data_IF_950475889777
#
_entry.id   IF_950475889777
#
_cell.length_a   1.000
_cell.length_b   1.000
_cell.length_c   1.000
_cell.angle_alpha   90.00
_cell.angle_beta   90.00
_cell.angle_gamma   90.00
#
_symmetry.space_group_name_H-M   'P 1'
#
loop_
_entity.id
_entity.type
_entity.pdbx_description
1 polymer ?
#
# COMPACT_ATOMS: atom_id res chain seq x y z
N UNK A 1 11.56 23.52 51.07
CA UNK A 1 10.95 22.54 50.77
C UNK A 1 10.39 22.43 49.41
N UNK A 2 10.59 22.21 48.53
CA UNK A 2 9.82 22.43 47.04
C UNK A 2 9.14 20.89 46.77
N UNK A 3 7.60 20.78 47.24
CA UNK A 3 7.14 19.30 47.27
C UNK A 3 6.93 19.25 45.50
N UNK A 4 7.29 17.84 44.98
CA UNK A 4 7.05 17.96 44.00
C UNK A 4 5.44 17.87 42.81
N UNK A 5 5.63 18.74 42.03
CA UNK A 5 3.67 18.73 41.99
C UNK A 5 3.44 18.03 40.73
N UNK A 6 2.93 16.32 41.74
CA UNK A 6 2.19 15.92 40.88
C UNK A 6 1.13 16.23 40.00
N UNK A 7 1.75 16.14 38.98
CA UNK A 7 0.74 16.14 37.66
C UNK A 7 -0.06 14.58 37.56
N UNK A 8 -1.21 15.13 38.23
CA UNK A 8 -2.09 13.99 38.21
C UNK A 8 -2.35 13.42 36.39
N UNK A 9 -2.25 12.06 36.49
CA UNK A 9 -2.48 11.30 34.76
C UNK A 9 -3.88 12.02 34.37
N UNK A 10 -3.80 12.85 33.19
CA UNK A 10 -5.05 13.28 32.80
C UNK A 10 -5.07 12.25 31.66
N UNK A 11 -6.14 11.18 31.78
CA UNK A 11 -6.84 10.33 30.87
C UNK A 11 -6.80 10.43 29.83
N UNK A 12 -6.16 11.42 28.94
CA UNK A 12 -5.87 11.04 27.75
C UNK A 12 -5.28 9.65 26.89
N UNK A 13 -5.69 8.34 26.28
CA UNK A 13 -5.44 7.99 25.76
C UNK A 13 -3.47 7.88 25.01
N UNK A 14 -2.79 7.41 25.74
CA UNK A 14 -1.16 8.03 25.16
C UNK A 14 -1.04 6.77 24.75
N UNK A 15 -0.86 7.32 23.05
CA UNK A 15 -0.65 5.95 22.30
C UNK A 15 0.79 5.66 22.64
N UNK A 16 1.72 5.01 23.07
CA UNK A 16 3.04 5.05 23.41
C UNK A 16 3.93 4.83 22.49
N UNK A 17 4.39 5.31 22.22
CA UNK A 17 6.11 5.31 21.38
C UNK A 17 6.28 3.21 20.71
N UNK A 18 6.31 2.74 22.08
CA UNK A 18 6.51 1.33 21.73
C UNK A 18 5.33 0.70 21.14
N UNK A 19 4.28 0.94 21.35
CA UNK A 19 2.99 0.28 19.92
C UNK A 19 2.69 0.70 19.03
N UNK A 20 3.61 2.17 18.76
CA UNK A 20 3.88 2.77 17.18
C UNK A 20 4.72 2.10 16.37
N UNK A 21 5.86 1.90 17.34
CA UNK A 21 6.93 0.73 16.74
C UNK A 21 7.13 -0.44 16.64
N UNK A 22 6.04 -1.34 17.21
CA UNK A 22 5.70 -2.45 17.30
C UNK A 22 4.64 -3.09 16.01
N UNK A 23 4.14 -1.81 15.24
CA UNK A 23 3.62 -1.58 13.84
C UNK A 23 4.55 -1.49 12.58
N UNK A 24 5.41 -0.74 12.80
CA UNK A 24 6.52 -0.16 11.74
C UNK A 24 6.72 -0.90 11.03
N UNK A 25 6.82 -0.60 9.51
CA UNK A 25 8.08 -1.33 8.65
C UNK A 25 8.93 -0.18 8.81
N UNK A 26 10.23 -1.21 8.48
CA UNK A 26 11.51 -0.45 8.22
C UNK A 26 11.53 -0.89 6.88
N UNK A 27 12.25 -0.26 5.70
CA UNK A 27 12.70 -0.61 4.42
C UNK A 27 13.08 -2.06 4.08
N UNK A 28 13.83 -2.50 5.33
CA UNK A 28 14.38 -4.04 4.69
C UNK A 28 13.14 -4.99 5.31
N UNK A 29 12.28 -4.84 5.93
CA UNK A 29 10.22 -5.13 5.89
C UNK A 29 9.77 -5.15 4.69
N UNK A 30 10.15 -3.91 3.80
CA UNK A 30 9.49 -3.42 3.05
C UNK A 30 9.74 -4.71 1.57
N UNK A 31 11.26 -4.08 1.70
CA UNK A 31 12.25 -5.26 0.77
C UNK A 31 11.62 -6.58 0.86
N UNK A 32 11.55 -7.15 1.66
CA UNK A 32 10.82 -8.66 1.96
C UNK A 32 9.88 -8.56 1.96
N UNK A 33 8.53 -7.83 1.70
CA UNK A 33 7.57 -8.09 1.69
C UNK A 33 7.20 -7.72 0.07
N UNK A 34 8.02 -6.63 -0.93
CA UNK A 34 7.24 -6.32 -1.71
C UNK A 34 6.43 -6.93 -2.57
N UNK A 35 6.84 -7.99 -2.87
CA UNK A 35 5.96 -8.95 -3.93
C UNK A 35 4.54 -9.60 -3.11
N UNK A 36 4.67 -9.28 -1.94
CA UNK A 36 3.08 -9.58 -1.45
C UNK A 36 2.39 -8.59 -1.02
N UNK A 37 2.88 -7.27 -1.49
CA UNK A 37 1.83 -6.17 -1.80
C UNK A 37 1.22 -6.05 -2.82
N UNK A 38 -0.10 -6.34 -2.38
CA UNK A 38 -0.89 -5.98 -3.48
C UNK A 38 -2.08 -4.84 -3.27
N UNK A 39 -2.54 -4.16 -4.22
CA UNK A 39 -3.67 -3.02 -4.91
C UNK A 39 -4.85 -3.59 -3.58
N UNK A 40 -4.95 -2.66 -2.46
CA UNK A 40 -6.15 -2.96 -1.45
C UNK A 40 -5.73 -3.86 -0.77
N UNK A 41 -6.30 -3.43 0.63
CA UNK A 41 -6.13 -4.31 1.78
C UNK A 41 -4.52 -5.17 2.03
N UNK A 42 -3.83 -4.39 1.76
CA UNK A 42 -2.47 -4.79 1.96
C UNK A 42 -2.06 -4.75 3.42
N UNK A 43 -1.44 -5.73 3.76
CA UNK A 43 -0.75 -5.59 5.17
C UNK A 43 0.09 -4.56 5.32
N UNK A 44 0.63 -3.89 4.59
CA UNK A 44 1.32 -3.08 5.11
C UNK A 44 0.33 -1.47 5.30
N UNK A 45 -0.91 -1.40 4.52
CA UNK A 45 -1.82 -0.37 4.88
C UNK A 45 -2.24 -0.41 6.49
N UNK A 46 -2.16 0.78 6.91
CA UNK A 46 -2.12 1.01 8.28
C UNK A 46 -1.09 0.74 9.44
N UNK A 47 0.00 0.57 8.89
CA UNK A 47 0.99 0.21 9.58
C UNK A 47 2.08 1.88 9.28
N UNK A 48 2.96 1.70 10.39
CA UNK A 48 3.74 2.92 10.55
C UNK A 48 5.38 2.77 9.56
N UNK A 49 5.83 4.04 9.20
CA UNK A 49 7.00 4.22 9.01
C UNK A 49 7.59 5.44 8.98
N UNK A 50 8.79 5.52 8.78
CA UNK A 50 10.02 7.08 9.61
C UNK A 50 9.83 7.17 7.49
N UNK A 51 10.31 8.14 7.00
CA UNK A 51 10.30 8.68 5.74
C UNK A 51 11.12 10.02 5.59
N UNK A 52 12.02 9.95 5.00
CA UNK A 52 13.24 11.25 4.51
C UNK A 52 12.38 11.79 3.99
N UNK A 53 12.20 13.01 4.15
CA UNK A 53 11.44 14.32 3.59
C UNK A 53 12.69 14.84 2.26
N UNK A 54 12.00 15.12 1.30
CA UNK A 54 13.18 16.23 0.37
C UNK A 54 13.27 16.87 0.91
N UNK A 55 14.57 17.19 1.18
CA UNK A 55 15.38 18.91 1.62
C UNK A 55 16.50 18.87 0.99
N UNK A 56 17.15 19.78 1.45
CA UNK A 56 18.76 20.23 1.06
C UNK A 56 19.52 19.48 1.93
N UNK A 57 20.61 18.84 0.81
CA UNK A 57 21.62 18.32 1.50
C UNK A 57 22.10 18.14 2.67
N UNK A 58 22.18 19.49 3.16
CA UNK A 58 22.71 19.73 5.21
C UNK A 58 21.59 19.55 5.66
N UNK A 59 20.07 19.53 5.36
CA UNK A 59 18.71 19.27 6.62
C UNK A 59 17.99 18.08 5.83
N UNK A 60 18.51 16.98 5.85
CA UNK A 60 17.69 15.46 5.97
C UNK A 60 16.77 15.83 7.06
N UNK A 61 15.40 15.91 6.55
CA UNK A 61 14.70 15.51 7.93
C UNK A 61 13.76 14.35 7.27
N UNK A 62 13.41 13.90 8.61
CA UNK A 62 12.52 12.97 9.15
C UNK A 62 11.16 13.19 9.88
N UNK A 63 9.74 12.14 9.26
CA UNK A 63 8.84 12.06 9.64
C UNK A 63 8.32 11.02 9.94
N UNK A 64 7.51 10.93 10.82
CA UNK A 64 6.25 9.48 10.88
C UNK A 64 5.42 9.49 10.10
N UNK A 65 4.92 8.63 9.46
CA UNK A 65 3.65 8.54 8.21
C UNK A 65 3.27 7.16 8.46
N UNK A 66 1.79 7.09 8.37
CA UNK A 66 1.26 5.85 8.06
C UNK A 66 0.62 5.92 6.84
N UNK A 67 0.99 4.46 6.23
CA UNK A 67 0.94 4.15 5.07
C UNK A 67 -0.76 3.78 4.41
N UNK A 68 -1.40 4.79 3.86
CA UNK A 68 -2.66 5.35 3.36
C UNK A 68 -3.12 4.04 2.38
N UNK A 69 -2.15 3.79 1.33
CA UNK A 69 -2.55 2.84 0.30
C UNK A 69 -1.18 2.31 -0.50
N UNK A 70 -1.15 1.41 -1.34
CA UNK A 70 -0.20 1.00 -2.27
C UNK A 70 -0.86 1.45 -3.49
N UNK A 71 -0.02 1.80 -3.98
CA UNK A 71 -0.29 1.81 -5.99
C UNK A 71 0.72 1.50 -6.62
N UNK A 72 0.57 1.87 -8.01
CA UNK A 72 1.40 1.13 -8.73
C UNK A 72 1.70 2.05 -10.22
N UNK A 73 2.81 2.67 -10.32
CA UNK A 73 3.57 3.08 -10.92
C UNK A 73 4.13 2.96 -12.51
N UNK A 74 3.88 3.41 -13.44
CA UNK A 74 4.52 2.54 -14.74
C UNK A 74 6.23 2.51 -14.80
N UNK A 75 6.54 3.02 -14.49
CA UNK A 75 8.53 3.04 -14.53
C UNK A 75 8.61 2.31 -12.67
N UNK A 76 9.47 1.18 -12.80
CA UNK A 76 9.64 0.20 -11.58
C UNK A 76 11.00 1.44 -11.33
N UNK A 77 11.41 1.17 -10.21
CA UNK A 77 12.49 1.53 -9.49
C UNK A 77 13.00 0.52 -8.77
N UNK A 78 14.60 0.42 -8.51
CA UNK A 78 15.35 0.03 -7.22
C UNK A 78 15.35 0.91 -5.93
N UNK A 79 14.97 -0.11 -4.66
CA UNK A 79 15.37 0.45 -3.06
C UNK A 79 16.14 -0.89 -2.66
N UNK A 80 16.52 -0.57 -1.72
CA UNK A 80 17.46 -1.62 -0.90
C UNK A 80 18.33 -2.30 -1.65
N UNK A 81 19.03 -3.40 -1.64
CA UNK A 81 20.59 -3.93 -2.55
C UNK A 81 19.98 -4.23 -3.69
N UNK A 82 19.42 -4.66 -4.10
CA UNK A 82 18.89 -5.05 -4.96
C UNK A 82 17.51 -5.58 -5.75
N UNK A 83 16.12 -4.79 -5.15
CA UNK A 83 15.19 -5.38 -5.14
C UNK A 83 14.22 -4.33 -6.15
N UNK A 84 13.89 -4.67 -7.11
CA UNK A 84 13.19 -3.88 -8.07
C UNK A 84 11.18 -3.88 -8.09
N UNK A 85 10.74 -2.65 -7.60
CA UNK A 85 9.43 -2.38 -7.47
C UNK A 85 8.70 -1.39 -8.61
N UNK A 86 7.22 -1.75 -8.86
CA UNK A 86 6.22 -0.51 -9.49
C UNK A 86 5.85 -0.09 -8.32
N UNK A 87 5.66 0.01 -6.89
CA UNK A 87 5.11 -0.05 -5.99
C UNK A 87 5.23 1.47 -5.20
N UNK A 88 3.73 2.11 -5.17
CA UNK A 88 3.80 3.44 -4.67
C UNK A 88 3.35 3.75 -3.62
N UNK A 89 3.66 3.96 -2.13
CA UNK A 89 3.26 4.08 -0.69
C UNK A 89 2.65 5.55 -0.73
N UNK A 90 1.31 5.88 -0.77
CA UNK A 90 0.34 6.72 -0.06
C UNK A 90 0.88 6.89 1.23
N UNK A 91 1.33 8.27 1.70
CA UNK A 91 1.87 8.13 3.33
C UNK A 91 1.01 9.53 3.15
N UNK A 92 0.06 9.12 5.41
CA UNK A 92 -0.78 10.51 5.63
C UNK A 92 0.42 10.76 6.90
N UNK A 93 0.55 12.04 6.73
CA UNK A 93 1.11 12.51 8.22
C UNK A 93 0.13 13.37 8.71
N UNK A 94 -0.98 13.20 9.11
CA UNK A 94 -2.15 13.56 9.86
C UNK A 94 -2.77 14.74 9.34
N UNK A 95 -2.27 15.51 8.71
CA UNK A 95 -3.21 17.04 8.03
C UNK A 95 -2.84 16.88 6.35
N UNK A 96 -1.91 16.02 5.73
CA UNK A 96 -1.93 15.52 4.24
C UNK A 96 -1.70 14.09 3.74
N UNK A 97 -1.60 14.07 3.17
CA UNK A 97 -0.96 12.53 2.31
C UNK A 97 -0.23 12.90 0.94
N UNK A 98 1.02 12.26 0.78
CA UNK A 98 1.77 12.50 -0.29
C UNK A 98 2.27 11.06 -0.88
N UNK A 99 2.58 10.47 -2.09
CA UNK A 99 3.02 9.36 -2.61
C UNK A 99 4.33 9.39 -2.60
N UNK A 100 5.30 8.41 -1.69
CA UNK A 100 6.30 8.30 -1.78
C UNK A 100 7.04 6.89 -2.20
N UNK A 101 8.28 6.98 -2.81
CA UNK A 101 9.22 5.84 -3.31
C UNK A 101 9.47 4.91 -2.36
N UNK A 102 9.45 3.70 -1.91
CA UNK A 102 9.93 3.18 -1.05
C UNK A 102 11.39 3.40 -0.42
N UNK A 103 12.16 3.58 -1.59
CA UNK A 103 13.53 4.19 -1.43
C UNK A 103 13.88 4.94 -0.14
N UNK A 104 12.47 6.33 0.03
CA UNK A 104 12.53 7.22 1.15
C UNK A 104 12.65 6.50 2.02
N UNK A 105 12.10 5.49 2.77
CA UNK A 105 11.85 4.93 4.00
C UNK A 105 13.35 4.45 4.97
N UNK A 106 12.99 4.48 5.95
CA UNK A 106 13.93 5.07 6.79
C UNK A 106 14.18 3.54 7.79
N UNK A 107 15.55 2.52 7.66
CA UNK A 107 15.09 1.73 8.28
C UNK A 107 15.88 2.00 10.61
N UNK A 108 15.68 2.96 10.33
CA UNK A 108 16.27 3.62 11.94
C UNK A 108 14.68 3.85 12.62
N UNK A 109 14.60 3.59 13.91
CA UNK A 109 13.27 3.67 14.79
C UNK A 109 12.93 5.13 14.51
N UNK A 110 11.38 5.05 14.82
CA UNK A 110 10.67 6.43 14.69
C UNK A 110 11.14 7.18 16.28
N UNK A 111 11.37 8.69 16.40
CA UNK A 111 11.49 9.05 17.68
C UNK A 111 10.56 9.57 17.93
N UNK A 112 10.60 10.04 19.36
CA UNK A 112 9.60 10.53 20.10
C UNK A 112 8.64 11.78 19.58
N UNK A 113 9.58 12.83 19.55
CA UNK A 113 9.44 13.96 18.43
C UNK A 113 8.65 13.74 17.45
N UNK A 114 8.94 12.70 16.61
CA UNK A 114 8.52 12.56 15.03
C UNK A 114 7.21 11.96 15.26
N UNK A 115 6.85 11.27 16.64
CA UNK A 115 5.33 11.04 17.23
C UNK A 115 4.51 11.77 17.66
N UNK A 116 5.01 12.76 18.19
CA UNK A 116 4.36 14.00 19.42
C UNK A 116 3.92 15.11 17.72
N UNK A 117 4.77 15.10 17.43
CA UNK A 117 4.52 16.29 15.80
C UNK A 117 3.27 15.19 15.08
N UNK A 118 3.23 14.40 14.76
CA UNK A 118 2.26 13.46 14.08
C UNK A 118 0.55 13.42 15.00
N UNK A 119 0.99 13.25 15.43
CA UNK A 119 -0.02 13.25 17.23
C UNK A 119 -0.91 14.54 17.06
N UNK A 120 0.01 16.10 16.84
CA UNK A 120 -0.25 16.91 16.63
C UNK A 120 -0.96 17.02 16.06
N UNK A 121 -0.53 16.82 14.80
CA UNK A 121 -0.87 17.15 13.31
C UNK A 121 -2.28 16.48 12.86
N UNK A 122 -2.71 15.08 13.48
CA UNK A 122 -3.56 14.42 12.69
C UNK A 122 -5.01 14.47 13.98
N UNK A 123 -5.72 14.67 12.95
CA UNK A 123 -7.43 14.61 13.78
C UNK A 123 -7.52 13.15 13.78
N UNK A 124 -7.12 12.51 14.82
CA UNK A 124 -7.25 10.80 14.97
C UNK A 124 -7.66 10.94 16.63
N UNK A 125 -9.01 10.04 16.76
CA UNK A 125 -9.43 9.84 17.85
C UNK A 125 -8.49 8.49 18.75
N UNK A 126 -8.06 9.13 19.62
CA UNK A 126 -6.99 7.85 20.08
C UNK A 126 -7.38 6.84 20.79
N UNK A 127 -8.88 6.86 21.02
CA UNK A 127 -9.40 5.35 21.40
C UNK A 127 -9.28 4.62 20.62
N UNK A 128 -9.83 4.56 19.23
CA UNK A 128 -9.99 4.09 17.94
C UNK A 128 -8.60 3.48 17.48
N UNK A 129 -7.58 3.83 17.96
CA UNK A 129 -5.86 3.77 17.98
C UNK A 129 -5.29 2.88 18.35
N UNK A 130 -5.38 2.33 19.64
CA UNK A 130 -5.06 0.77 20.13
C UNK A 130 -5.73 0.12 19.93
N UNK A 131 -6.82 -0.26 19.98
CA UNK A 131 -7.39 -1.49 19.85
C UNK A 131 -7.20 -1.62 17.76
N UNK A 132 -6.80 -0.85 17.18
CA UNK A 132 -6.22 -0.80 15.95
C UNK A 132 -4.74 -1.54 16.20
N UNK A 133 -4.03 -0.70 16.83
CA UNK A 133 -2.75 -1.05 16.82
C UNK A 133 -2.13 -2.52 17.35
N UNK A 134 -3.08 -2.83 17.78
CA UNK A 134 -3.21 -4.20 19.33
C UNK A 134 -3.66 -5.22 17.81
N UNK A 135 -4.69 -4.93 16.88
CA UNK A 135 -5.52 -5.64 15.61
C UNK A 135 -4.02 -5.84 14.13
N UNK A 136 -3.19 -4.74 14.33
CA UNK A 136 -2.20 -4.71 13.39
C UNK A 136 -0.60 -6.05 13.59
N UNK A 137 -0.50 -5.27 14.77
CA UNK A 137 0.64 -6.34 15.23
C UNK A 137 0.11 -7.88 15.34
N UNK A 138 -0.89 -7.81 15.88
CA UNK A 138 -1.58 -9.48 15.31
C UNK A 138 -0.87 -9.87 14.19
N UNK A 139 -1.62 -9.19 13.45
CA UNK A 139 -1.23 -9.39 11.73
C UNK A 139 -0.02 -9.72 11.27
N UNK A 140 1.11 -8.50 11.99
CA UNK A 140 2.36 -8.66 10.66
C UNK A 140 3.39 -9.66 11.96
N UNK A 141 2.76 -10.49 13.08
CA UNK A 141 3.28 -10.91 13.62
C UNK A 141 4.15 -12.39 12.83
N UNK A 142 2.90 -13.05 12.24
CA UNK A 142 3.31 -14.41 10.77
C UNK A 142 4.41 -13.77 10.39
N UNK A 143 3.98 -12.74 10.08
CA UNK A 143 5.09 -12.60 8.66
C UNK A 143 7.05 -12.09 9.39
N UNK A 144 6.70 -11.35 10.42
CA UNK A 144 8.00 -11.27 10.86
C UNK A 144 8.70 -12.60 11.26
N UNK A 145 7.71 -13.74 11.74
CA UNK A 145 8.30 -14.76 11.90
C UNK A 145 9.03 -15.76 10.63
N UNK A 146 8.38 -15.11 9.51
CA UNK A 146 8.66 -15.87 8.08
C UNK A 146 7.70 -16.85 7.71
N UNK A 147 6.98 -16.62 8.47
CA UNK A 147 5.36 -17.27 8.26
C UNK A 147 4.38 -16.52 6.92
N UNK A 148 3.82 -17.66 6.28
CA UNK A 148 3.41 -17.34 5.26
C UNK A 148 1.84 -15.68 5.58
N UNK A 149 1.34 -14.55 4.55
CA UNK A 149 0.32 -13.84 5.33
C UNK A 149 -0.48 -14.56 5.19
N UNK A 150 -1.28 -14.68 6.31
CA UNK A 150 -2.26 -15.11 6.07
C UNK A 150 -3.63 -14.47 5.12
N UNK A 151 -3.82 -15.31 4.25
CA UNK A 151 -4.58 -14.50 3.12
C UNK A 151 -5.79 -14.67 4.01
N UNK A 152 -6.91 -13.45 4.29
CA UNK A 152 -8.25 -13.72 4.37
C UNK A 152 -9.06 -14.10 3.11
N UNK A 153 -8.58 -15.41 3.19
CA UNK A 153 -9.29 -16.27 2.50
C UNK A 153 -10.95 -15.79 2.47
N UNK A 154 -11.90 -15.31 2.90
CA UNK A 154 -13.03 -15.68 2.50
C UNK A 154 -13.83 -16.66 1.48
N UNK A 155 -13.27 -17.74 1.01
CA UNK A 155 -13.95 -18.51 0.28
C UNK A 155 -14.93 -19.14 0.84
N UNK A 156 -15.91 -18.93 0.03
CA UNK A 156 -17.36 -19.61 0.50
C UNK A 156 -17.08 -21.42 -0.40
N UNK A 157 -16.12 -22.20 0.69
CA UNK A 157 -16.14 -23.44 0.63
C UNK A 157 -16.13 -24.45 1.72
N UNK A 158 -16.54 -23.81 2.32
CA UNK A 158 -16.52 -24.87 4.02
C UNK A 158 -17.97 -25.14 4.64
N UNK A 159 -18.97 -24.93 3.41
CA UNK A 159 -20.37 -25.46 4.12
C UNK A 159 -21.47 -26.85 2.92
N UNK A 160 -20.46 -27.92 2.71
CA UNK A 160 -21.16 -28.35 2.12
C UNK A 160 -20.48 -29.33 2.41
N UNK A 161 -20.06 -30.19 3.85
CA UNK A 161 -20.21 -30.88 4.58
C UNK A 161 -21.29 -31.74 5.77
N UNK A 162 -22.72 -31.84 5.46
CA UNK A 162 -23.44 -32.67 6.10
C UNK A 162 -25.04 -32.50 4.96
N UNK A 163 -25.24 -33.16 4.37
CA UNK A 163 -26.25 -33.54 4.01
C UNK A 163 -26.20 -35.01 2.99
N UNK A 164 -26.01 -36.01 2.74
CA UNK A 164 -26.10 -36.88 2.41
C UNK A 164 -27.05 -38.29 2.46
N UNK A 165 -28.47 -37.58 2.28
CA UNK A 165 -29.66 -38.88 2.22
C UNK A 165 -30.79 -38.12 1.60
N UNK A 166 -30.73 -38.84 -0.07
CA UNK A 166 -31.76 -39.22 -0.86
C UNK A 166 -31.21 -39.80 -1.91
N UNK A 167 -31.95 -40.83 -2.81
CA UNK A 167 -31.71 -41.94 -3.58
C UNK A 167 -33.13 -41.39 -4.23
N UNK A 168 -32.68 -41.16 -5.93
CA UNK A 168 -33.73 -41.01 -7.11
C UNK A 168 -33.46 -41.17 -8.16
N UNK A 169 -33.56 -42.54 -8.51
CA UNK A 169 -33.83 -43.25 -9.77
C UNK A 169 -34.05 -42.52 -11.04
N UNK A 170 -33.07 -43.02 -12.06
CA UNK A 170 -33.22 -43.10 -13.46
C UNK A 170 -34.30 -42.72 -14.47
N UNK A 171 -34.09 -41.76 -14.96
CA UNK A 171 -35.23 -42.11 -16.33
C UNK A 171 -34.22 -41.75 -17.83
N UNK A 172 -34.01 -42.47 -18.63
CA UNK A 172 -33.51 -41.46 -20.43
C UNK A 172 -34.59 -41.03 -20.77
N UNK A 173 -34.62 -40.50 -21.95
CA UNK A 173 -35.35 -40.13 -23.30
C UNK A 173 -34.49 -39.26 -24.19
N UNK A 174 -34.21 -39.80 -25.46
CA UNK A 174 -33.61 -39.39 -26.23
C UNK A 174 -34.57 -38.03 -27.41
N UNK A 175 -33.90 -37.75 -28.55
CA UNK A 175 -34.81 -37.09 -29.75
C UNK A 175 -33.72 -35.51 -29.96
N UNK A 176 -33.29 -35.65 -31.22
CA UNK A 176 -32.82 -35.11 -32.70
C UNK A 176 -33.40 -33.74 -33.00
N UNK A 177 -32.26 -33.14 -33.27
CA UNK A 177 -32.23 -32.25 -34.76
C UNK A 177 -33.41 -30.95 -35.08
N UNK A 178 -31.82 -29.83 -35.36
CA UNK A 178 -31.93 -29.93 -36.69
C UNK A 178 -30.80 -28.84 -36.99
N UNK A 179 -30.22 -28.88 -38.08
CA UNK A 179 -29.25 -27.52 -38.68
C UNK A 179 -30.01 -26.34 -39.26
N UNK A 180 -29.86 -25.66 -39.53
CA UNK A 180 -29.93 -24.72 -40.51
C UNK A 180 -28.64 -23.84 -40.80
N UNK A 181 -28.27 -23.47 -41.99
CA UNK A 181 -26.95 -23.06 -42.94
C UNK A 181 -27.36 -21.43 -43.24
N UNK A 182 -26.40 -20.67 -43.15
CA UNK A 182 -26.55 -19.09 -43.72
C UNK A 182 -25.46 -18.68 -43.45
N UNK A 183 -24.67 -18.50 -44.47
CA UNK A 183 -22.89 -18.15 -45.12
C UNK A 183 -22.84 -16.43 -44.43
N UNK A 184 -22.01 -15.68 -45.38
CA UNK A 184 -21.54 -14.60 -44.88
C UNK A 184 -22.19 -13.22 -45.85
N UNK A 185 -21.76 -11.92 -44.97
CA UNK A 185 -21.79 -10.68 -45.82
C UNK A 185 -20.38 -10.31 -45.63
N UNK A 186 -19.61 -9.78 -46.60
CA UNK A 186 -18.88 -8.78 -46.75
C UNK A 186 -18.81 -7.40 -46.75
N UNK A 187 -17.74 -6.40 -46.68
CA UNK A 187 -17.51 -4.95 -47.23
C UNK A 187 -17.45 -4.33 -46.08
N UNK A 188 -16.66 -2.79 -46.15
CA UNK A 188 -15.86 -2.66 -47.18
C UNK A 188 -14.90 -1.03 -46.73
N UNK A 189 -13.94 -1.39 -46.78
CA UNK A 189 -12.78 -0.09 -46.88
C UNK A 189 -13.10 1.43 -45.57
N UNK A 190 -12.12 1.44 -45.00
CA UNK A 190 -11.54 2.84 -45.60
C UNK A 190 -10.47 3.63 -44.40
N UNK A 191 -9.21 3.41 -43.88
CA UNK A 191 -8.61 4.42 -44.81
C UNK A 191 -8.33 6.29 -44.29
N UNK A 192 -7.54 6.53 -43.48
CA UNK A 192 -7.10 7.65 -43.07
C UNK A 192 -6.09 7.46 -41.99
N UNK A 193 -5.10 8.08 -42.34
CA UNK A 193 -3.97 9.59 -42.94
C UNK A 193 -3.61 10.34 -41.41
N UNK A 194 -2.28 10.46 -41.75
CA UNK A 194 -1.42 11.91 -40.44
C UNK A 194 -1.07 11.01 -39.40
N UNK A 195 0.60 11.32 -39.33
CA UNK A 195 1.24 12.14 -39.39
C UNK A 195 1.14 13.22 -38.40
N UNK A 196 1.86 13.14 -37.12
CA UNK A 196 2.50 14.32 -36.70
C UNK A 196 3.35 13.43 -35.96
N UNK A 197 4.71 14.40 -35.29
CA UNK A 197 5.21 15.88 -35.26
C UNK A 197 6.60 15.35 -34.67
N UNK A 198 8.01 16.02 -35.94
CA UNK A 198 9.52 15.78 -35.14
C UNK A 198 9.16 17.33 -35.22
N UNK A 199 9.15 18.01 -33.57
CA UNK A 199 10.08 18.82 -33.11
C UNK A 199 11.35 18.82 -32.72
N UNK A 200 11.87 19.65 -33.46
CA UNK A 200 12.81 20.80 -32.94
C UNK A 200 13.86 20.82 -32.32
N UNK A 201 15.15 20.61 -32.79
CA UNK A 201 16.14 20.98 -32.26
C UNK A 201 16.91 22.02 -32.35
N UNK A 202 17.22 22.62 -30.80
CA UNK A 202 17.70 24.10 -30.79
C UNK A 202 19.28 23.82 -30.63
N UNK A 203 20.08 24.15 -31.54
CA UNK A 203 21.41 24.36 -31.98
C UNK A 203 21.37 26.41 -32.77
N UNK A 204 22.35 26.80 -32.15
CA UNK A 204 22.55 28.54 -33.03
C UNK A 204 21.59 28.99 -32.34
N UNK A 205 22.20 29.75 -31.62
CA UNK A 205 22.21 31.77 -31.40
C UNK A 205 22.55 31.99 -30.13
N UNK A 206 24.18 31.81 -29.73
CA UNK A 206 24.55 32.94 -28.94
C UNK A 206 26.19 33.35 -29.67
N UNK A 207 25.58 34.41 -30.17
CA UNK A 207 26.96 35.84 -30.97
C UNK A 207 25.98 36.77 -30.34
N UNK A 208 27.08 37.94 -29.83
CA UNK A 208 27.11 39.17 -29.69
C UNK A 208 26.51 39.40 -28.53
N UNK A 209 27.81 39.88 -27.38
CA UNK A 209 27.77 41.23 -26.58
C UNK A 209 28.83 41.17 -25.67
N UNK A 210 29.55 41.75 -26.20
CA UNK A 210 30.38 43.37 -26.00
C UNK A 210 29.55 43.36 -24.23
#
# INVERSE_FOLDING_TARGET
FFAPVRMEASGAPRCALADVLSVRLSRDDLEKWVNQLQAADDVACGCFVRVLLDGDADCRKYRMARIHSVSTIPNAYTFGNLTTTDKLLTLDFGHFSASYQMNTISNSPILQTELDDWLRSGKVSLGDFEAFLGRKQAQLAPLRAGGPARRSDTTMVDRLASDSSSRGTISRLATEMDQDTVEPVQEEQQSHKKRNSSRDDPDTRLQALL
#
